data_IF_942958768259
#
_entry.id   IF_942958768259
#
_cell.length_a   1.000
_cell.length_b   1.000
_cell.length_c   1.000
_cell.angle_alpha   90.00
_cell.angle_beta   90.00
_cell.angle_gamma   90.00
#
_symmetry.space_group_name_H-M   'P 1'
#
loop_
_entity.id
_entity.type
_entity.pdbx_description
1 polymer ?
#
# COMPACT_ATOMS: atom_id res chain seq x y z
N UNK A 1 -35.62 -15.02 12.69
CA UNK A 1 -35.26 -14.20 11.68
C UNK A 1 -34.29 -13.99 11.12
N UNK A 2 -33.05 -13.48 11.59
CA UNK A 2 -31.59 -13.70 11.20
C UNK A 2 -31.13 -14.74 10.33
N UNK A 3 -31.06 -15.71 10.50
CA UNK A 3 -31.00 -16.83 10.27
C UNK A 3 -31.60 -16.97 8.21
N UNK A 4 -32.72 -17.08 8.75
CA UNK A 4 -33.50 -16.93 7.55
C UNK A 4 -32.99 -15.86 6.26
N UNK A 5 -33.14 -14.25 6.86
CA UNK A 5 -32.03 -13.44 5.74
C UNK A 5 -31.01 -13.98 5.15
N UNK A 6 -30.28 -14.57 6.39
CA UNK A 6 -28.36 -15.22 5.38
C UNK A 6 -29.04 -16.49 4.86
N UNK A 7 -29.89 -17.10 4.50
CA UNK A 7 -30.30 -18.26 4.18
C UNK A 7 -30.68 -17.57 2.41
N UNK A 8 -31.34 -16.82 2.87
CA UNK A 8 -32.25 -16.23 1.49
C UNK A 8 -31.03 -15.18 0.66
N UNK A 9 -30.12 -14.44 1.31
CA UNK A 9 -28.79 -13.38 0.72
C UNK A 9 -28.11 -14.76 -0.29
N UNK A 10 -27.73 -15.47 0.87
CA UNK A 10 -26.65 -16.81 -0.03
C UNK A 10 -27.61 -17.76 -0.86
N UNK A 11 -28.45 -17.99 -1.03
CA UNK A 11 -29.04 -18.19 -2.15
C UNK A 11 -29.53 -17.45 -3.52
N UNK A 12 -29.65 -16.13 -2.98
CA UNK A 12 -29.37 -14.98 -4.19
C UNK A 12 -28.20 -14.72 -4.53
N UNK A 13 -27.05 -14.80 -3.38
CA UNK A 13 -25.40 -14.51 -4.06
C UNK A 13 -25.42 -16.13 -5.17
N UNK A 14 -25.54 -17.42 -4.89
CA UNK A 14 -25.54 -18.82 -5.83
C UNK A 14 -26.48 -18.66 -6.93
N UNK A 15 -27.77 -18.36 -7.08
CA UNK A 15 -28.40 -18.02 -8.87
C UNK A 15 -27.79 -16.69 -8.90
N UNK A 16 -27.35 -16.21 -8.57
CA UNK A 16 -26.62 -14.98 -9.49
C UNK A 16 -25.40 -15.38 -9.93
N UNK A 17 -24.46 -15.94 -9.01
CA UNK A 17 -23.22 -16.78 -9.71
C UNK A 17 -23.87 -17.98 -10.79
N UNK A 18 -24.99 -18.76 -10.59
CA UNK A 18 -24.98 -19.68 -11.43
C UNK A 18 -25.20 -19.12 -12.68
N UNK A 19 -26.20 -18.02 -12.36
CA UNK A 19 -26.59 -17.11 -13.63
C UNK A 19 -25.10 -16.46 -15.11
N UNK A 20 -24.09 -16.18 -14.13
CA UNK A 20 -23.23 -15.57 -14.69
C UNK A 20 -22.38 -16.64 -14.79
N UNK A 21 -22.26 -18.32 -14.44
CA UNK A 21 -21.25 -19.47 -15.02
C UNK A 21 -22.03 -19.75 -16.17
N UNK A 22 -23.90 -19.74 -16.59
CA UNK A 22 -24.36 -20.05 -17.97
C UNK A 22 -23.57 -18.58 -18.46
N UNK A 23 -23.92 -17.60 -18.14
CA UNK A 23 -23.36 -17.10 -19.93
C UNK A 23 -21.65 -16.74 -19.81
N UNK A 24 -20.99 -16.86 -19.04
CA UNK A 24 -19.41 -17.19 -19.54
C UNK A 24 -19.41 -18.77 -20.46
N UNK A 25 -20.45 -19.52 -20.27
CA UNK A 25 -20.30 -20.75 -20.57
C UNK A 25 -20.94 -21.02 -22.01
N UNK A 26 -21.83 -20.00 -22.48
CA UNK A 26 -22.08 -19.31 -23.94
C UNK A 26 -21.11 -18.63 -24.71
N UNK A 27 -19.89 -18.27 -24.01
CA UNK A 27 -18.91 -17.33 -24.52
C UNK A 27 -19.39 -16.21 -25.21
N UNK A 28 -20.21 -15.68 -24.89
CA UNK A 28 -21.05 -14.52 -25.58
C UNK A 28 -20.67 -13.20 -25.56
N UNK A 29 -20.19 -13.03 -24.28
CA UNK A 29 -19.87 -12.28 -23.50
C UNK A 29 -18.22 -11.98 -23.38
N UNK A 30 -17.33 -11.16 -23.37
CA UNK A 30 -16.10 -10.92 -22.66
C UNK A 30 -16.04 -11.25 -21.20
N UNK A 31 -14.91 -12.59 -21.14
CA UNK A 31 -14.79 -12.49 -19.59
C UNK A 31 -14.13 -11.59 -18.54
N UNK A 32 -14.12 -10.74 -19.33
CA UNK A 32 -13.65 -9.54 -18.00
C UNK A 32 -14.93 -8.93 -18.05
N UNK A 33 -15.86 -8.40 -18.74
CA UNK A 33 -16.72 -8.33 -18.35
C UNK A 33 -17.92 -8.75 -17.10
N UNK A 34 -17.83 -10.25 -17.69
CA UNK A 34 -18.71 -10.85 -16.91
C UNK A 34 -18.22 -11.28 -15.20
N UNK A 35 -16.36 -11.23 -15.11
CA UNK A 35 -15.94 -11.10 -13.88
C UNK A 35 -16.13 -9.44 -13.59
N UNK A 36 -16.62 -8.17 -14.22
CA UNK A 36 -16.52 -6.75 -13.47
C UNK A 36 -18.28 -7.18 -13.29
N UNK A 37 -19.06 -7.90 -14.03
CA UNK A 37 -20.64 -7.66 -13.60
C UNK A 37 -20.82 -8.98 -12.26
N UNK A 38 -19.94 -9.57 -11.85
CA UNK A 38 -19.97 -10.19 -10.60
C UNK A 38 -19.49 -9.11 -9.42
N UNK A 39 -18.51 -8.62 -10.18
CA UNK A 39 -17.57 -7.93 -8.82
C UNK A 39 -18.73 -6.62 -8.17
N UNK A 40 -19.71 -5.92 -9.58
CA UNK A 40 -20.58 -4.86 -9.12
C UNK A 40 -21.82 -5.60 -8.32
N UNK A 41 -22.53 -6.71 -8.92
CA UNK A 41 -23.33 -7.58 -8.13
C UNK A 41 -22.81 -7.80 -6.75
N UNK A 42 -21.82 -8.03 -6.42
CA UNK A 42 -21.33 -8.70 -4.93
C UNK A 42 -21.49 -7.37 -4.07
N UNK A 43 -20.07 -6.14 -4.95
CA UNK A 43 -20.55 -5.02 -3.95
C UNK A 43 -22.03 -4.17 -3.73
N UNK A 44 -23.44 -4.23 -4.50
CA UNK A 44 -24.39 -4.37 -4.43
C UNK A 44 -25.05 -5.14 -3.25
N UNK A 45 -25.06 -6.51 -3.07
CA UNK A 45 -24.71 -7.31 -2.19
C UNK A 45 -24.25 -6.83 -0.74
N UNK A 46 -22.91 -6.76 -1.04
CA UNK A 46 -22.33 -5.61 0.32
C UNK A 46 -22.87 -4.69 0.95
N UNK A 47 -23.18 -3.52 -0.34
CA UNK A 47 -23.63 -2.39 0.36
C UNK A 47 -25.61 -2.31 0.65
N UNK A 48 -26.29 -3.50 0.57
CA UNK A 48 -27.33 -3.73 1.65
C UNK A 48 -26.70 -4.55 2.88
N UNK A 49 -25.98 -4.69 3.02
CA UNK A 49 -25.96 -5.75 4.78
C UNK A 49 -26.43 -4.48 5.75
N UNK A 50 -25.31 -3.67 5.52
CA UNK A 50 -26.01 -2.54 6.86
C UNK A 50 -27.38 -2.33 7.27
N UNK A 51 -28.78 -2.75 6.08
CA UNK A 51 -29.94 -2.73 6.10
C UNK A 51 -30.70 -3.63 6.07
N UNK A 52 -30.17 -4.72 5.82
CA UNK A 52 -30.55 -6.24 5.71
C UNK A 52 -30.02 -6.66 7.62
N UNK A 53 -28.96 -6.71 7.77
CA UNK A 53 -28.68 -7.14 9.06
C UNK A 53 -28.29 -5.92 10.08
N UNK A 54 -28.66 -6.68 11.54
CA UNK A 54 -29.22 -5.54 12.61
C UNK A 54 -27.67 -6.10 13.40
N UNK A 55 -27.60 -7.50 13.72
CA UNK A 55 -26.63 -8.08 14.73
C UNK A 55 -24.95 -8.28 13.70
N UNK A 56 -24.10 -7.49 13.98
CA UNK A 56 -22.45 -7.68 13.44
C UNK A 56 -22.12 -9.20 13.35
N UNK A 57 -22.81 -9.92 13.81
CA UNK A 57 -21.87 -11.35 14.11
C UNK A 57 -22.76 -12.09 12.68
N UNK A 58 -23.80 -11.75 12.40
CA UNK A 58 -24.70 -12.62 11.20
C UNK A 58 -23.92 -11.84 9.74
N UNK A 59 -23.85 -10.93 9.72
CA UNK A 59 -22.80 -10.62 8.66
C UNK A 59 -21.26 -11.31 8.66
N UNK A 60 -20.97 -11.32 9.70
CA UNK A 60 -19.39 -11.89 9.93
C UNK A 60 -19.13 -14.04 9.25
N UNK A 61 -20.36 -14.33 9.59
CA UNK A 61 -20.53 -15.74 9.62
C UNK A 61 -21.02 -16.07 7.99
N UNK A 62 -22.06 -14.91 7.66
CA UNK A 62 -22.11 -15.30 6.55
C UNK A 62 -20.59 -15.11 5.73
N UNK A 63 -20.18 -13.90 5.68
CA UNK A 63 -18.94 -13.66 5.05
C UNK A 63 -18.01 -14.92 5.29
N UNK A 64 -17.83 -15.46 6.20
CA UNK A 64 -16.59 -16.40 6.78
C UNK A 64 -17.45 -17.66 5.74
N UNK A 65 -18.60 -18.16 5.60
CA UNK A 65 -19.03 -18.47 4.74
C UNK A 65 -19.07 -18.55 3.43
N UNK A 66 -19.33 -17.17 2.78
CA UNK A 66 -18.21 -16.89 1.42
C UNK A 66 -17.19 -17.24 1.17
N UNK A 67 -16.41 -16.49 1.64
CA UNK A 67 -14.78 -17.42 1.91
C UNK A 67 -14.34 -18.81 1.89
N UNK A 68 -15.34 -19.55 2.53
CA UNK A 68 -15.27 -20.88 2.34
C UNK A 68 -15.70 -21.38 1.23
N UNK A 69 -16.67 -20.82 0.62
CA UNK A 69 -17.02 -21.25 -0.85
C UNK A 69 -16.24 -20.96 -1.53
N UNK A 70 -15.73 -19.73 -1.79
CA UNK A 70 -14.85 -19.42 -2.62
C UNK A 70 -13.67 -20.07 -2.83
N UNK A 71 -12.92 -20.44 -1.39
CA UNK A 71 -11.50 -20.95 -1.33
C UNK A 71 -11.88 -22.59 -1.73
N UNK A 72 -13.40 -23.08 -1.19
CA UNK A 72 -13.32 -24.43 -2.14
C UNK A 72 -13.71 -24.76 -3.47
N UNK A 73 -13.89 -23.60 -4.46
CA UNK A 73 -14.24 -23.79 -5.63
C UNK A 73 -12.94 -23.62 -6.21
N UNK A 74 -11.87 -23.02 -5.63
CA UNK A 74 -10.87 -22.80 -6.01
C UNK A 74 -9.41 -24.12 -5.75
N UNK A 75 -9.79 -24.25 -5.34
CA UNK A 75 -9.21 -25.90 -4.65
C UNK A 75 -9.58 -26.96 -5.65
N UNK A 76 -10.80 -26.96 -5.68
CA UNK A 76 -11.20 -28.09 -6.63
C UNK A 76 -11.21 -28.10 -8.13
N UNK A 77 -9.70 -28.43 -8.72
CA UNK A 77 -8.81 -28.40 -9.89
C UNK A 77 -9.88 -29.16 -10.73
N UNK A 78 -10.67 -30.17 -10.83
CA UNK A 78 -10.78 -30.64 -12.15
C UNK A 78 -12.35 -31.02 -12.45
N UNK A 79 -13.31 -30.78 -11.66
CA UNK A 79 -14.70 -30.75 -11.74
C UNK A 79 -15.76 -29.27 -12.31
N UNK A 80 -14.88 -28.47 -12.36
CA UNK A 80 -15.84 -27.34 -12.32
C UNK A 80 -14.86 -26.36 -13.26
N UNK A 81 -14.84 -26.41 -14.38
CA UNK A 81 -13.89 -25.38 -14.74
C UNK A 81 -14.67 -24.07 -15.41
N UNK A 82 -16.29 -24.03 -15.47
CA UNK A 82 -17.09 -22.91 -15.69
C UNK A 82 -17.18 -22.04 -14.40
N UNK A 83 -17.79 -22.59 -13.58
CA UNK A 83 -17.33 -21.65 -12.04
C UNK A 83 -15.67 -21.21 -11.80
N UNK A 84 -15.12 -21.76 -12.06
CA UNK A 84 -13.23 -21.34 -12.02
C UNK A 84 -13.15 -19.61 -13.15
N UNK A 85 -14.16 -20.03 -14.52
CA UNK A 85 -13.50 -18.61 -15.53
C UNK A 85 -14.95 -17.75 -14.79
N UNK A 86 -15.69 -17.70 -14.18
CA UNK A 86 -16.30 -16.66 -13.64
C UNK A 86 -15.26 -15.54 -12.73
N UNK A 87 -14.06 -16.49 -12.34
CA UNK A 87 -13.49 -15.97 -11.36
C UNK A 87 -12.19 -15.48 -11.97
N UNK A 88 -11.35 -16.29 -12.49
CA UNK A 88 -10.56 -16.37 -13.39
C UNK A 88 -10.39 -16.25 -14.77
N UNK A 89 -9.99 -14.79 -15.07
CA UNK A 89 -9.74 -14.75 -16.55
C UNK A 89 -8.94 -15.52 -17.07
N UNK A 90 -9.01 -16.24 -18.57
CA UNK A 90 -8.06 -17.27 -19.00
C UNK A 90 -6.43 -16.80 -19.00
N UNK A 91 -6.06 -15.26 -18.82
CA UNK A 91 -4.64 -15.00 -18.72
C UNK A 91 -4.19 -14.42 -17.46
N UNK A 92 -5.23 -14.59 -16.41
CA UNK A 92 -4.51 -13.81 -14.77
C UNK A 92 -5.60 -14.57 -13.83
N UNK A 93 -4.46 -15.19 -13.08
CA UNK A 93 -4.76 -15.77 -12.15
C UNK A 93 -5.01 -14.73 -11.05
N UNK A 94 -5.83 -14.59 -9.97
CA UNK A 94 -5.92 -13.11 -9.27
C UNK A 94 -7.02 -13.40 -7.84
N UNK A 95 -6.75 -12.74 -6.97
CA UNK A 95 -7.34 -13.51 -5.46
C UNK A 95 -8.45 -12.59 -5.35
N UNK A 96 -8.42 -11.18 -6.53
CA UNK A 96 -9.66 -10.17 -6.13
C UNK A 96 -10.67 -10.65 -5.64
N UNK A 97 -11.70 -11.44 -5.74
CA UNK A 97 -12.69 -11.73 -5.21
C UNK A 97 -12.62 -11.99 -3.55
N UNK A 98 -11.55 -12.92 -3.39
CA UNK A 98 -11.27 -12.88 -1.64
C UNK A 98 -10.98 -11.55 -0.87
N UNK A 99 -10.57 -10.96 -1.70
CA UNK A 99 -9.83 -9.70 -1.29
C UNK A 99 -11.02 -8.89 -1.15
N UNK A 100 -12.10 -8.85 -1.76
CA UNK A 100 -13.10 -8.29 -2.19
C UNK A 100 -13.92 -8.39 -0.79
N UNK A 101 -14.53 -9.66 -0.58
CA UNK A 101 -14.99 -9.87 0.70
C UNK A 101 -14.49 -9.78 2.08
N UNK A 102 -13.03 -10.35 2.26
CA UNK A 102 -12.46 -9.06 3.56
C UNK A 102 -12.12 -8.17 3.29
N UNK A 103 -12.56 -7.25 2.57
CA UNK A 103 -12.96 -5.34 2.80
C UNK A 103 -13.75 -5.67 3.00
N UNK A 104 -15.02 -6.08 2.65
CA UNK A 104 -16.54 -5.92 2.72
C UNK A 104 -16.62 -6.32 4.73
N UNK A 105 -16.01 -7.39 5.29
CA UNK A 105 -16.02 -7.47 6.19
C UNK A 105 -15.23 -6.85 6.98
N UNK A 106 -13.66 -6.31 6.79
CA UNK A 106 -13.11 -5.56 7.18
C UNK A 106 -13.70 -4.01 7.42
N UNK A 107 -14.24 -3.50 6.63
CA UNK A 107 -15.50 -2.43 6.40
C UNK A 107 -16.55 -2.41 7.43
N UNK A 108 -16.98 -3.51 7.40
CA UNK A 108 -18.41 -4.05 8.57
C UNK A 108 -17.55 -3.81 10.34
N UNK A 109 -16.43 -4.49 10.41
CA UNK A 109 -16.09 -4.35 11.34
C UNK A 109 -15.60 -2.77 12.31
N UNK A 110 -15.31 -2.55 10.99
CA UNK A 110 -14.82 -0.83 11.83
C UNK A 110 -15.45 0.55 11.52
N UNK A 111 -16.44 0.26 10.62
CA UNK A 111 -17.54 1.41 9.99
C UNK A 111 -18.97 0.84 10.09
N UNK A 112 -19.23 -0.52 10.51
CA UNK A 112 -20.91 -0.59 10.26
C UNK A 112 -21.99 0.52 10.77
N UNK A 113 -21.68 1.22 11.52
CA UNK A 113 -22.66 1.91 12.43
C UNK A 113 -23.07 3.44 11.72
N UNK A 114 -21.47 3.49 10.90
CA UNK A 114 -21.72 4.79 9.86
C UNK A 114 -21.75 4.49 8.58
N UNK A 115 -22.71 4.08 8.13
CA UNK A 115 -23.29 4.24 6.61
C UNK A 115 -22.40 4.96 5.84
N UNK A 116 -22.05 6.19 5.86
CA UNK A 116 -21.05 6.85 5.07
C UNK A 116 -19.88 6.43 5.07
N UNK A 117 -19.01 6.18 5.98
CA UNK A 117 -18.10 5.58 6.04
C UNK A 117 -17.76 3.94 5.53
N UNK A 118 -18.96 3.29 5.61
CA UNK A 118 -19.16 2.07 4.99
C UNK A 118 -19.26 2.15 3.65
N UNK A 119 -20.06 2.62 3.32
CA UNK A 119 -20.96 2.46 2.02
C UNK A 119 -19.78 3.20 0.85
N UNK A 120 -19.10 4.08 1.17
CA UNK A 120 -18.07 5.47 0.25
C UNK A 120 -17.50 4.09 -0.40
N UNK A 121 -16.72 3.93 0.36
CA UNK A 121 -15.29 2.44 -0.20
C UNK A 121 -15.71 1.54 -1.03
N UNK A 122 -16.80 1.03 -0.82
CA UNK A 122 -17.82 0.35 -1.17
C UNK A 122 -18.28 0.63 -2.66
N UNK A 123 -18.79 1.79 -2.58
CA UNK A 123 -19.35 2.48 -4.20
C UNK A 123 -18.19 2.49 -5.27
N UNK A 124 -17.06 3.46 -4.49
CA UNK A 124 -15.98 3.09 -5.25
C UNK A 124 -15.77 2.40 -5.51
N UNK A 125 -15.11 1.10 -5.01
CA UNK A 125 -14.36 -0.11 -5.70
C UNK A 125 -15.37 -0.50 -6.35
N UNK A 126 -16.55 -0.50 -6.49
CA UNK A 126 -17.49 -1.08 -7.12
C UNK A 126 -17.75 -0.62 -8.83
N UNK A 127 -18.12 0.76 -8.31
CA UNK A 127 -17.87 1.46 -10.10
C UNK A 127 -16.43 1.67 -10.50
N UNK A 128 -16.10 2.29 -9.98
CA UNK A 128 -14.24 2.86 -10.30
C UNK A 128 -13.59 2.35 -10.88
N UNK A 129 -13.19 0.33 -9.93
CA UNK A 129 -12.46 -0.03 -10.36
C UNK A 129 -13.12 -0.50 -11.72
N UNK A 130 -14.44 -1.32 -11.71
CA UNK A 130 -14.92 -1.89 -12.77
C UNK A 130 -14.93 -0.68 -14.14
N UNK A 131 -15.15 0.05 -14.07
CA UNK A 131 -14.95 1.40 -15.45
C UNK A 131 -13.66 1.30 -15.56
N UNK A 132 -12.26 1.11 -14.86
CA UNK A 132 -11.33 1.30 -15.23
C UNK A 132 -10.35 -0.02 -15.96
N UNK A 133 -11.35 -0.70 -15.21
CA UNK A 133 -10.64 -2.11 -16.24
C UNK A 133 -11.36 -2.50 -17.27
N UNK A 134 -12.54 -2.10 -17.25
CA UNK A 134 -13.23 -2.35 -18.81
C UNK A 134 -12.72 -1.13 -20.04
N UNK A 135 -12.53 -0.07 -19.69
CA UNK A 135 -11.91 0.67 -20.18
C UNK A 135 -10.45 0.78 -20.49
N UNK A 136 -9.50 0.11 -19.42
CA UNK A 136 -8.03 -0.07 -20.04
C UNK A 136 -7.75 -1.27 -20.77
N UNK A 137 -9.34 -2.54 -20.53
CA UNK A 137 -9.39 -3.55 -21.68
C UNK A 137 -9.57 -3.10 -22.80
N UNK A 138 -10.55 -2.46 -23.37
CA UNK A 138 -11.03 -2.11 -24.57
C UNK A 138 -10.58 -1.05 -25.24
N UNK A 139 -9.94 -0.56 -24.40
CA UNK A 139 -10.01 1.33 -25.07
C UNK A 139 -8.29 1.87 -24.66
N UNK A 140 -7.74 0.87 -24.31
CA UNK A 140 -6.49 1.39 -23.63
C UNK A 140 -5.11 1.31 -25.12
N UNK A 141 -4.62 2.91 -25.12
CA UNK A 141 -3.85 2.78 -25.61
C UNK A 141 -2.40 3.51 -25.52
N UNK A 142 -2.27 3.46 -24.23
CA UNK A 142 -1.32 3.73 -23.65
C UNK A 142 -0.66 2.81 -22.02
N UNK A 143 -0.08 2.10 -22.12
CA UNK A 143 0.27 0.58 -21.32
C UNK A 143 1.29 1.14 -20.78
N UNK A 144 1.75 0.66 -19.66
CA UNK A 144 2.64 0.56 -19.03
C UNK A 144 2.71 -0.52 -17.59
N UNK A 145 3.91 -0.75 -17.12
CA UNK A 145 4.10 -1.84 -16.54
C UNK A 145 4.68 -1.72 -15.14
N UNK A 146 4.17 -1.80 -14.52
CA UNK A 146 4.18 -2.36 -12.57
C UNK A 146 5.00 -3.07 -12.17
N UNK A 147 6.02 -3.78 -12.83
CA UNK A 147 6.71 -4.88 -12.44
C UNK A 147 5.92 -5.62 -11.76
N UNK A 148 4.79 -6.04 -11.89
CA UNK A 148 4.02 -6.90 -11.28
C UNK A 148 2.77 -7.61 -12.34
N UNK A 149 2.08 -6.58 -13.61
CA UNK A 149 1.85 -6.55 -14.68
C UNK A 149 1.23 -5.21 -15.70
N UNK A 150 0.36 -5.22 -16.16
CA UNK A 150 0.25 -4.27 -16.77
C UNK A 150 -0.96 -3.29 -17.06
N UNK A 151 -0.95 -2.01 -16.83
CA UNK A 151 -1.88 -0.89 -16.48
C UNK A 151 -2.37 -0.21 -17.39
N UNK A 152 -3.18 0.39 -17.72
CA UNK A 152 -3.36 1.62 -18.68
C UNK A 152 -3.23 3.02 -18.38
N UNK A 153 -3.09 4.26 -18.81
CA UNK A 153 -2.96 5.11 -18.27
C UNK A 153 -4.70 5.78 -18.37
N UNK A 154 -5.32 5.30 -19.58
CA UNK A 154 -6.66 5.10 -19.85
C UNK A 154 -7.39 4.85 -18.43
N UNK A 155 -7.28 3.69 -18.01
CA UNK A 155 -8.25 2.70 -16.85
C UNK A 155 -7.61 3.73 -15.71
N UNK A 156 -6.68 4.06 -15.49
CA UNK A 156 -6.38 5.54 -14.04
C UNK A 156 -6.96 6.67 -14.53
N UNK A 157 -6.90 7.34 -15.22
CA UNK A 157 -8.01 8.14 -15.88
C UNK A 157 -9.31 8.55 -15.35
N UNK A 158 -9.87 7.30 -16.01
CA UNK A 158 -11.34 6.61 -15.53
C UNK A 158 -11.92 6.66 -14.30
N UNK A 159 -10.44 5.54 -14.06
CA UNK A 159 -10.92 5.01 -12.01
C UNK A 159 -10.81 7.00 -11.26
N UNK A 160 -10.10 7.66 -11.60
CA UNK A 160 -10.24 8.98 -11.16
C UNK A 160 -11.30 9.80 -11.15
N UNK A 161 -11.91 10.27 -12.78
CA UNK A 161 -13.13 11.08 -13.23
C UNK A 161 -14.20 10.15 -12.22
N UNK A 162 -14.50 8.95 -12.29
CA UNK A 162 -15.19 8.31 -11.79
C UNK A 162 -15.75 8.18 -10.17
N UNK A 163 -14.20 8.05 -9.66
CA UNK A 163 -14.11 8.51 -8.29
C UNK A 163 -14.49 9.70 -8.23
N UNK A 164 -14.09 10.55 -8.67
CA UNK A 164 -14.54 11.93 -8.50
C UNK A 164 -15.88 12.91 -8.39
N UNK A 165 -16.50 12.02 -9.45
CA UNK A 165 -18.17 11.95 -10.22
C UNK A 165 -18.62 11.66 -8.83
N UNK A 166 -18.41 10.24 -8.24
CA UNK A 166 -19.00 9.47 -7.51
C UNK A 166 -19.23 10.37 -5.80
N UNK A 167 -17.61 10.46 -5.54
CA UNK A 167 -17.74 11.68 -4.38
C UNK A 167 -18.56 12.59 -4.48
N UNK A 168 -18.63 13.54 -5.54
CA UNK A 168 -19.07 14.78 -5.40
C UNK A 168 -20.98 14.81 -5.53
N UNK A 169 -21.42 13.53 -5.99
CA UNK A 169 -22.61 13.06 -5.91
C UNK A 169 -23.10 12.59 -4.11
N UNK A 170 -22.29 11.55 -4.20
CA UNK A 170 -22.98 11.00 -2.75
C UNK A 170 -22.32 11.92 -1.48
N UNK A 171 -21.61 13.02 -1.61
CA UNK A 171 -21.40 14.03 -0.92
C UNK A 171 -22.70 15.07 -0.70
N UNK A 172 -22.94 14.98 -1.85
CA UNK A 172 -23.94 16.35 -1.97
C UNK A 172 -25.51 15.79 -1.52
N UNK A 173 -25.75 14.73 -1.53
CA UNK A 173 -27.16 13.61 -0.93
C UNK A 173 -26.95 13.04 0.20
N UNK A 174 -26.10 12.85 0.97
CA UNK A 174 -25.24 12.04 2.00
C UNK A 174 -24.75 12.27 3.26
N UNK A 175 -24.22 13.61 3.27
CA UNK A 175 -23.55 14.87 3.50
C UNK A 175 -23.87 16.20 4.30
N UNK A 176 -23.39 16.62 5.35
CA UNK A 176 -23.70 18.13 5.67
C UNK A 176 -22.28 18.64 5.86
N UNK A 177 -21.18 18.56 4.57
CA UNK A 177 -20.38 19.66 5.11
C UNK A 177 -20.48 20.60 3.29
N UNK A 178 -20.01 21.69 3.82
CA UNK A 178 -19.92 22.65 3.17
C UNK A 178 -20.09 22.05 1.50
N UNK A 179 -20.43 22.71 0.37
CA UNK A 179 -20.31 22.79 -0.47
C UNK A 179 -18.53 22.63 -1.33
N UNK A 180 -17.53 23.82 -0.79
CA UNK A 180 -16.13 23.93 -1.16
C UNK A 180 -15.26 22.53 -0.39
N UNK A 181 -15.82 22.26 0.69
CA UNK A 181 -15.32 20.91 1.21
C UNK A 181 -15.96 19.60 0.34
N UNK A 182 -16.62 19.62 -0.13
CA UNK A 182 -17.14 18.95 -1.12
C UNK A 182 -16.25 18.27 -2.29
N UNK A 183 -16.17 19.97 -2.68
CA UNK A 183 -15.37 19.49 -3.73
C UNK A 183 -13.60 18.96 -3.88
N UNK A 184 -13.15 19.78 -2.58
CA UNK A 184 -11.84 19.41 -1.96
C UNK A 184 -11.31 17.99 -1.45
N UNK A 185 -12.80 17.71 -1.05
CA UNK A 185 -12.12 15.63 -0.41
C UNK A 185 -12.90 15.06 -1.50
N UNK A 186 -12.93 15.24 -2.45
CA UNK A 186 -13.83 14.35 -3.98
C UNK A 186 -12.19 14.41 -4.73
N UNK A 187 -12.19 15.88 -4.88
CA UNK A 187 -10.61 15.96 -5.57
C UNK A 187 -9.29 15.31 -4.55
N UNK A 188 -8.93 15.41 -3.60
CA UNK A 188 -8.10 14.70 -2.68
C UNK A 188 -8.40 12.82 -2.58
N UNK A 189 -9.37 12.72 -2.31
CA UNK A 189 -9.52 11.34 -2.45
C UNK A 189 -9.67 10.58 -3.79
N UNK A 190 -9.96 11.06 -4.76
CA UNK A 190 -9.93 10.93 -5.84
C UNK A 190 -8.91 10.28 -7.03
N UNK A 191 -7.88 11.82 -6.62
CA UNK A 191 -6.17 11.64 -6.71
C UNK A 191 -5.79 10.51 -6.35
N UNK A 192 -5.66 10.59 -5.08
CA UNK A 192 -4.90 9.71 -3.75
C UNK A 192 -5.43 7.67 -4.28
N UNK A 193 -6.91 7.84 -4.03
CA UNK A 193 -7.39 6.85 -4.85
C UNK A 193 -6.89 5.87 -6.22
N UNK A 194 -7.17 7.11 -7.08
CA UNK A 194 -6.31 6.44 -8.36
C UNK A 194 -4.38 5.71 -8.35
N UNK A 195 -3.85 6.74 -7.50
CA UNK A 195 -2.48 6.70 -7.28
C UNK A 195 -2.59 4.98 -6.63
N UNK A 196 -3.14 5.18 -5.33
CA UNK A 196 -3.36 3.52 -4.97
C UNK A 196 -3.79 2.83 -5.76
N UNK A 197 -4.93 2.52 -6.84
CA UNK A 197 -5.04 1.58 -7.90
C UNK A 197 -3.62 1.21 -8.97
N UNK A 198 -3.58 2.19 -8.91
CA UNK A 198 -2.51 2.31 -9.63
C UNK A 198 -0.67 1.83 -9.21
N UNK A 199 -0.50 1.26 -8.44
CA UNK A 199 0.65 0.70 -7.66
C UNK A 199 0.17 -0.37 -6.85
N UNK A 200 -1.36 -0.71 -7.03
CA UNK A 200 -1.70 -2.16 -6.61
C UNK A 200 -1.63 -3.26 -7.63
N UNK A 201 -1.27 -4.54 -7.46
CA UNK A 201 -1.48 -5.57 -7.83
C UNK A 201 -2.10 -6.53 -7.44
N UNK A 202 -2.20 -7.74 -8.62
CA UNK A 202 -2.91 -9.35 -8.24
C UNK A 202 -4.09 -8.90 -7.56
N UNK A 203 -5.12 -7.68 -7.65
CA UNK A 203 -6.49 -7.57 -6.67
C UNK A 203 -6.20 -7.00 -5.52
N UNK A 204 -5.08 -6.28 -5.21
CA UNK A 204 -4.68 -5.78 -3.89
C UNK A 204 -5.67 -4.67 -3.69
N UNK A 205 -6.03 -3.73 -4.73
CA UNK A 205 -6.79 -2.90 -4.77
C UNK A 205 -7.95 -2.60 -4.23
N UNK A 206 -8.70 -4.18 -4.04
CA UNK A 206 -9.84 -4.62 -3.63
C UNK A 206 -9.89 -4.61 -2.03
N UNK A 207 -8.52 -4.61 -1.80
CA UNK A 207 -8.22 -4.49 0.08
C UNK A 207 -7.49 -2.82 0.16
N UNK A 208 -6.64 -2.70 -0.54
CA UNK A 208 -6.16 -1.24 0.01
C UNK A 208 -7.12 0.25 0.01
N UNK A 209 -7.74 0.04 -1.44
CA UNK A 209 -8.64 1.11 -2.09
C UNK A 209 -9.19 1.62 -1.15
N UNK A 210 -9.93 0.24 -0.36
CA UNK A 210 -11.29 0.59 0.57
C UNK A 210 -11.22 0.97 1.87
N UNK A 211 -9.99 0.42 2.32
CA UNK A 211 -9.34 0.58 3.60
C UNK A 211 -8.70 2.31 3.74
N UNK A 212 -8.46 2.21 2.41
CA UNK A 212 -7.69 3.40 2.58
C UNK A 212 -8.56 4.84 2.42
N UNK A 213 -9.76 5.02 1.60
CA UNK A 213 -10.49 5.47 1.80
C UNK A 213 -11.49 5.50 2.79
N UNK A 214 -11.65 4.41 3.97
CA UNK A 214 -12.52 4.58 4.59
C UNK A 214 -11.21 5.57 5.87
N UNK A 215 -9.98 5.27 5.74
CA UNK A 215 -8.75 5.51 6.50
C UNK A 215 -8.71 7.34 6.49
N UNK A 216 -8.95 7.76 4.86
CA UNK A 216 -8.96 9.55 4.37
C UNK A 216 -10.49 9.82 4.86
N UNK A 217 -11.09 9.55 5.08
CA UNK A 217 -12.67 10.06 5.58
C UNK A 217 -12.46 10.20 7.20
N UNK A 218 -12.39 9.36 7.46
CA UNK A 218 -12.03 9.48 8.83
C UNK A 218 -10.90 10.66 9.62
N UNK A 219 -10.17 10.96 8.86
CA UNK A 219 -9.10 11.88 9.25
C UNK A 219 -9.16 12.97 8.32
N UNK A 220 -9.90 13.48 7.68
CA UNK A 220 -10.23 14.30 6.25
C UNK A 220 -11.74 14.83 6.23
N UNK A 221 -12.96 13.99 6.48
CA UNK A 221 -14.22 14.37 5.77
C UNK A 221 -14.35 15.92 6.70
N UNK A 222 -14.36 16.29 7.67
CA UNK A 222 -14.55 17.19 8.53
C UNK A 222 -13.92 18.23 9.17
N UNK A 223 -12.40 18.45 8.03
CA UNK A 223 -11.37 19.25 8.26
C UNK A 223 -12.21 20.77 7.76
N UNK A 224 -11.85 21.55 7.92
CA UNK A 224 -11.97 22.81 7.17
C UNK A 224 -11.46 23.03 5.92
N UNK A 225 -11.95 24.22 5.17
CA UNK A 225 -11.72 24.47 3.83
C UNK A 225 -10.20 24.88 3.95
N UNK A 226 -9.65 25.28 4.58
CA UNK A 226 -8.46 25.61 4.73
C UNK A 226 -7.37 24.75 5.01
N UNK A 227 -7.28 23.42 5.62
CA UNK A 227 -6.82 22.45 5.93
C UNK A 227 -6.99 21.47 5.14
N UNK A 228 -8.03 21.90 4.25
CA UNK A 228 -8.17 20.41 3.09
C UNK A 228 -7.14 21.63 1.87
N UNK A 229 -7.73 22.43 1.59
CA UNK A 229 -6.41 23.29 0.81
C UNK A 229 -5.15 22.99 1.11
N UNK A 230 -4.43 23.25 2.38
CA UNK A 230 -2.70 22.89 2.69
C UNK A 230 -2.69 21.61 1.84
N UNK A 231 -3.86 20.84 2.57
CA UNK A 231 -3.20 19.22 2.39
C UNK A 231 -3.56 19.36 0.70
N UNK A 232 -4.03 20.17 -0.02
CA UNK A 232 -3.96 19.70 -1.50
C UNK A 232 -2.77 20.03 -1.80
N UNK A 233 -2.52 21.30 -1.20
CA UNK A 233 -1.14 21.99 -1.50
C UNK A 233 0.40 21.00 -1.58
N UNK A 234 0.39 20.49 -0.32
CA UNK A 234 1.44 19.53 -0.12
C UNK A 234 1.38 18.04 -1.22
N UNK A 235 0.45 17.78 -1.75
CA UNK A 235 0.05 16.56 -2.81
C UNK A 235 0.28 17.19 -3.92
N UNK A 236 0.21 18.69 -4.67
CA UNK A 236 1.32 19.07 -5.78
C UNK A 236 2.43 19.45 -5.45
N UNK A 237 2.70 20.05 -4.08
CA UNK A 237 4.42 20.17 -4.08
C UNK A 237 5.21 18.64 -3.98
N UNK A 238 4.56 17.94 -3.44
CA UNK A 238 5.30 16.10 -3.45
C UNK A 238 5.18 16.21 -4.95
N UNK A 239 4.35 16.20 -6.08
CA UNK A 239 4.37 15.56 -7.27
C UNK A 239 4.94 16.74 -8.15
N UNK A 240 5.31 18.03 -7.37
CA UNK A 240 6.22 18.58 -8.54
C UNK A 240 7.91 18.29 -8.18
N UNK A 241 8.02 17.57 -6.67
CA UNK A 241 9.58 17.86 -6.30
C UNK A 241 9.37 15.87 -7.33
N UNK A 242 8.66 15.15 -7.14
CA UNK A 242 8.84 13.75 -7.97
C UNK A 242 8.99 14.01 -9.31
N UNK A 243 8.32 14.91 -10.25
CA UNK A 243 8.33 15.22 -11.32
C UNK A 243 10.07 15.52 -11.57
N UNK A 244 9.99 16.92 -11.23
CA UNK A 244 11.20 17.43 -11.33
C UNK A 244 12.87 16.22 -11.04
N UNK A 245 12.47 15.82 -10.22
CA UNK A 245 13.61 14.42 -9.96
C UNK A 245 13.23 13.39 -10.58
N UNK A 246 12.32 13.41 -11.57
CA UNK A 246 11.97 11.70 -12.11
C UNK A 246 12.98 11.12 -12.81
N UNK A 247 14.15 12.06 -13.50
CA UNK A 247 15.30 11.84 -14.16
C UNK A 247 16.27 11.33 -13.29
N UNK A 248 16.54 11.93 -11.93
CA UNK A 248 17.53 12.24 -10.94
C UNK A 248 17.36 11.16 -9.83
N UNK A 249 16.70 9.84 -9.93
CA UNK A 249 16.69 8.76 -9.09
C UNK A 249 16.89 7.42 -9.83
N UNK A 250 17.10 6.33 -8.79
CA UNK A 250 17.00 4.91 -9.59
C UNK A 250 15.97 4.26 -9.10
N UNK A 251 14.84 4.71 -8.72
CA UNK A 251 13.27 4.18 -8.57
C UNK A 251 12.64 3.77 -9.81
N UNK A 252 12.06 2.99 -10.04
CA UNK A 252 10.92 2.52 -11.50
C UNK A 252 9.78 3.90 -11.63
N UNK A 253 9.53 4.37 -12.52
CA UNK A 253 8.25 4.73 -12.56
C UNK A 253 7.15 4.63 -11.40
N UNK A 254 7.05 3.85 -11.00
CA UNK A 254 5.75 2.98 -10.52
C UNK A 254 6.57 3.29 -8.84
N UNK A 255 7.77 2.74 -8.33
CA UNK A 255 8.53 3.17 -7.33
C UNK A 255 8.32 4.36 -7.23
N UNK A 256 8.29 5.52 -8.32
CA UNK A 256 8.51 7.17 -8.08
C UNK A 256 7.07 7.73 -7.48
N UNK A 257 5.90 7.00 -8.19
CA UNK A 257 4.38 7.39 -7.98
C UNK A 257 3.93 6.56 -6.54
N UNK A 258 4.48 5.35 -5.83
CA UNK A 258 4.26 4.76 -4.68
C UNK A 258 5.30 5.84 -3.71
N UNK A 259 6.02 6.16 -4.03
CA UNK A 259 7.06 7.15 -2.80
C UNK A 259 5.48 8.28 -2.54
N UNK A 260 5.15 8.80 -3.87
CA UNK A 260 4.39 10.04 -3.21
C UNK A 260 3.37 9.35 -2.91
N UNK A 261 2.59 8.45 -2.70
CA UNK A 261 1.80 7.99 -2.34
C UNK A 261 1.99 7.38 -0.64
N UNK A 262 2.98 7.31 -0.34
CA UNK A 262 3.47 7.06 1.24
C UNK A 262 4.13 8.01 1.94
N UNK A 263 4.16 9.15 1.02
CA UNK A 263 5.07 10.40 1.45
C UNK A 263 3.62 11.27 2.07
N UNK A 264 2.72 11.21 1.38
CA UNK A 264 1.42 11.87 1.54
C UNK A 264 0.66 10.90 2.54
N UNK A 265 0.98 9.55 2.83
CA UNK A 265 -0.07 9.07 3.80
C UNK A 265 0.83 9.37 5.37
N UNK A 266 1.85 9.60 5.22
CA UNK A 266 2.48 9.63 6.40
C UNK A 266 1.88 11.49 6.55
N UNK A 267 2.11 12.27 5.88
CA UNK A 267 1.89 13.25 6.05
C UNK A 267 0.25 13.20 6.72
N UNK A 268 -0.85 12.61 6.48
CA UNK A 268 -1.65 12.10 6.63
C UNK A 268 -1.89 11.94 8.21
N UNK A 269 -1.49 11.33 8.65
CA UNK A 269 -0.91 10.47 10.11
C UNK A 269 -0.62 11.28 10.88
N UNK A 270 0.75 11.42 10.61
CA UNK A 270 1.75 12.07 11.47
C UNK A 270 2.15 13.50 11.71
N UNK A 271 1.93 14.14 10.14
CA UNK A 271 2.19 15.63 9.76
C UNK A 271 3.10 15.77 9.31
N UNK A 272 3.21 16.92 8.90
CA UNK A 272 4.35 17.65 7.76
C UNK A 272 6.02 17.38 9.01
N UNK A 273 6.76 17.30 9.61
CA UNK A 273 7.35 16.85 10.82
C UNK A 273 7.86 15.40 10.53
N UNK A 274 7.00 14.43 10.18
CA UNK A 274 6.48 12.67 9.60
C UNK A 274 7.24 12.87 8.11
N UNK A 275 6.93 13.88 7.15
CA UNK A 275 7.23 13.77 5.67
C UNK A 275 9.08 14.13 5.48
N UNK A 276 9.37 14.53 6.77
CA UNK A 276 11.24 15.26 6.40
C UNK A 276 11.61 13.74 6.15
N UNK A 277 12.07 13.08 7.02
CA UNK A 277 13.25 11.69 7.41
C UNK A 277 12.82 10.97 5.61
N UNK A 278 11.29 10.54 5.12
CA UNK A 278 11.53 9.71 3.71
C UNK A 278 11.46 10.44 2.89
N UNK A 279 11.63 12.19 2.89
CA UNK A 279 11.48 12.84 1.90
C UNK A 279 13.23 13.21 1.39
N UNK A 280 13.89 13.36 2.54
CA UNK A 280 15.03 13.32 2.60
C UNK A 280 16.02 11.96 2.05
N UNK A 281 15.54 11.14 2.22
CA UNK A 281 15.48 9.76 1.61
C UNK A 281 15.31 9.93 0.08
N UNK A 282 14.33 10.61 -0.21
CA UNK A 282 13.90 9.94 -1.47
C UNK A 282 14.93 10.88 -2.35
N UNK A 283 15.13 12.08 -1.75
CA UNK A 283 16.18 13.43 -2.65
C UNK A 283 17.39 12.92 -2.34
N UNK A 284 18.07 12.47 -1.25
CA UNK A 284 20.00 12.47 -0.90
C UNK A 284 19.88 10.77 -1.63
N UNK A 285 18.88 9.95 -2.09
CA UNK A 285 19.42 8.49 -2.56
C UNK A 285 19.96 8.74 -3.99
N UNK A 286 19.69 9.36 -4.93
CA UNK A 286 20.62 10.13 -5.96
C UNK A 286 21.90 10.11 -5.56
N UNK A 287 22.52 11.16 -4.78
CA UNK A 287 23.55 12.22 -4.74
C UNK A 287 24.45 11.01 -3.87
N UNK A 288 23.94 10.64 -2.62
CA UNK A 288 24.49 9.88 -1.60
C UNK A 288 25.21 8.09 -1.82
N UNK A 289 24.48 7.56 -2.65
CA UNK A 289 24.26 6.57 -3.06
C UNK A 289 24.92 6.02 -4.67
N UNK A 290 25.92 6.69 -5.12
CA UNK A 290 25.96 6.71 -6.86
C UNK A 290 25.88 5.39 -7.35
N UNK A 291 24.69 5.13 -8.76
CA UNK A 291 24.56 3.83 -8.87
C UNK A 291 25.69 3.66 -9.70
N UNK A 292 26.09 2.21 -10.05
CA UNK A 292 26.84 1.27 -10.29
C UNK A 292 26.52 0.54 -11.75
N UNK A 293 27.36 0.41 -12.44
CA UNK A 293 27.12 -0.41 -13.69
C UNK A 293 26.67 -1.40 -13.40
N UNK A 294 25.29 -1.32 -14.48
CA UNK A 294 24.41 -2.96 -13.95
C UNK A 294 23.41 -2.93 -13.05
N UNK A 295 23.81 -2.22 -12.36
CA UNK A 295 22.35 -2.06 -11.46
C UNK A 295 20.88 -1.55 -12.14
N UNK A 296 20.00 -2.91 -12.23
CA UNK A 296 18.62 -2.39 -12.41
C UNK A 296 18.07 -1.64 -11.15
N UNK A 297 17.23 -0.55 -11.73
CA UNK A 297 16.36 0.16 -10.61
C UNK A 297 15.43 -0.41 -9.55
N UNK A 298 15.42 -0.19 -8.27
CA UNK A 298 15.13 -0.65 -7.72
C UNK A 298 13.47 -0.17 -7.42
N UNK A 299 12.96 -1.18 -7.03
CA UNK A 299 11.25 -2.06 -7.54
C UNK A 299 10.07 -1.41 -6.51
N UNK A 300 9.06 -1.12 -6.96
CA UNK A 300 8.43 -1.08 -6.28
C UNK A 300 8.35 -2.01 -5.01
N UNK A 301 8.69 -3.43 -4.96
CA UNK A 301 9.03 -4.03 -3.72
C UNK A 301 10.46 -3.29 -2.36
N UNK A 302 11.24 -2.97 -2.64
CA UNK A 302 12.24 -2.03 -1.90
C UNK A 302 11.17 -1.23 -1.45
N UNK A 303 10.82 -0.57 -2.08
CA UNK A 303 10.28 0.79 -1.45
C UNK A 303 9.18 0.18 -0.28
N UNK A 304 8.21 -0.52 -0.69
CA UNK A 304 7.21 -1.47 0.18
C UNK A 304 7.68 -1.72 1.55
N UNK A 305 8.94 -2.85 1.35
CA UNK A 305 9.58 -2.76 2.64
C UNK A 305 10.06 -1.60 3.70
N UNK A 306 10.75 -0.60 2.99
CA UNK A 306 11.50 0.14 3.99
C UNK A 306 9.66 1.16 4.39
N UNK A 307 8.92 1.52 3.49
CA UNK A 307 7.58 1.40 4.01
C UNK A 307 6.52 1.08 4.99
N UNK A 308 6.85 -0.40 5.02
CA UNK A 308 5.94 -1.06 6.44
C UNK A 308 6.37 -1.09 7.35
N UNK A 309 7.92 -1.30 7.42
CA UNK A 309 8.59 -1.44 8.52
C UNK A 309 8.85 0.25 9.25
N UNK A 310 8.47 1.20 8.04
CA UNK A 310 8.74 2.27 9.39
C UNK A 310 7.37 2.98 9.66
N UNK A 311 6.36 2.35 9.18
CA UNK A 311 4.66 2.86 9.17
C UNK A 311 4.34 2.36 10.19
N UNK A 312 4.77 1.21 11.18
CA UNK A 312 4.84 0.83 11.66
C UNK A 312 5.09 1.77 13.33
N UNK A 313 6.55 2.13 13.05
CA UNK A 313 6.56 3.43 14.30
C UNK A 313 5.57 4.90 14.15
N UNK A 314 4.96 4.90 13.34
CA UNK A 314 4.19 5.85 12.51
C UNK A 314 2.83 5.66 13.58
N UNK A 315 2.20 4.59 13.01
CA UNK A 315 1.00 4.07 13.41
C UNK A 315 1.30 3.77 15.36
N UNK A 316 2.34 3.32 15.54
CA UNK A 316 2.69 3.08 17.18
C UNK A 316 3.08 4.90 18.14
N UNK A 317 3.22 5.73 17.38
CA UNK A 317 3.26 7.13 17.55
C UNK A 317 1.76 7.68 18.48
N UNK A 318 0.28 7.05 17.71
CA UNK A 318 -0.80 6.99 17.77
C UNK A 318 -1.25 6.69 19.45
N UNK A 319 -0.68 5.98 20.13
CA UNK A 319 -0.72 4.78 21.41
C UNK A 319 0.43 5.46 22.42
N UNK A 320 1.43 5.87 21.65
CA UNK A 320 2.52 5.48 22.56
C UNK A 320 3.58 6.75 22.94
N UNK A 321 4.40 7.48 23.28
CA UNK A 321 4.76 8.03 23.34
C UNK A 321 5.97 9.14 22.48
N UNK A 322 4.90 10.11 21.54
CA UNK A 322 5.08 10.27 19.93
C UNK A 322 6.43 10.88 19.61
N UNK A 323 7.08 11.72 20.50
CA UNK A 323 8.46 11.61 20.52
C UNK A 323 9.56 10.58 20.83
N UNK A 324 9.33 9.59 21.30
CA UNK A 324 10.15 8.34 20.90
C UNK A 324 9.82 7.50 19.78
N UNK A 325 8.46 7.56 19.89
CA UNK A 325 8.39 7.02 18.52
C UNK A 325 8.98 7.48 16.79
N UNK A 326 8.85 8.86 17.44
CA UNK A 326 9.61 9.84 16.48
C UNK A 326 11.04 9.66 16.04
N UNK A 327 11.65 9.57 17.30
CA UNK A 327 13.47 9.20 17.10
C UNK A 327 13.61 7.41 16.37
N UNK A 328 12.85 6.57 17.22
CA UNK A 328 13.29 5.25 16.04
C UNK A 328 12.43 5.41 14.71
N UNK A 329 11.42 6.33 14.61
CA UNK A 329 11.51 6.37 13.02
C UNK A 329 12.54 7.26 12.21
N UNK A 330 13.23 7.98 12.98
CA UNK A 330 14.26 8.42 12.13
C UNK A 330 15.67 7.68 12.27
N UNK A 331 15.44 6.78 12.96
CA UNK A 331 16.64 5.72 13.24
C UNK A 331 16.55 4.69 12.34
N UNK A 332 15.24 4.16 11.70
CA UNK A 332 14.91 3.39 10.70
C UNK A 332 15.30 4.02 9.51
N UNK A 333 14.93 5.13 9.27
CA UNK A 333 15.60 5.83 7.81
C UNK A 333 16.40 5.55 7.87
N UNK A 334 17.61 6.13 9.05
CA UNK A 334 18.73 6.19 9.07
C UNK A 334 19.78 5.06 8.84
N UNK A 335 19.34 3.66 9.23
CA UNK A 335 19.65 2.45 8.81
C UNK A 335 19.07 1.65 7.40
N UNK A 336 18.07 1.80 7.23
CA UNK A 336 17.98 1.93 5.86
C UNK A 336 18.87 2.46 4.56
N UNK A 337 19.11 4.07 5.12
CA UNK A 337 19.82 4.48 4.11
C UNK A 337 21.49 3.88 4.31
N UNK A 338 22.29 3.66 5.09
CA UNK A 338 23.20 3.26 5.48
C UNK A 338 23.21 1.51 4.75
N UNK A 339 21.90 0.68 5.04
CA UNK A 339 22.38 -0.58 4.60
C UNK A 339 22.40 -0.54 3.07
N UNK A 340 21.21 0.32 2.50
CA UNK A 340 21.10 0.34 1.29
C UNK A 340 22.34 0.85 0.34
N UNK A 341 22.89 1.76 0.99
CA UNK A 341 24.58 1.94 0.40
C UNK A 341 25.56 0.60 0.29
N UNK A 342 25.11 -0.12 1.33
CA UNK A 342 26.06 -1.75 1.16
C UNK A 342 25.44 -2.19 -0.23
N UNK A 343 23.98 -2.18 0.25
CA UNK A 343 23.07 -3.27 -1.15
C UNK A 343 23.55 -2.91 -2.30
N UNK A 344 24.14 -1.67 -2.32
CA UNK A 344 24.73 -1.19 -3.95
C UNK A 344 26.41 -1.41 -4.35
N UNK A 345 26.96 -0.98 -3.42
CA UNK A 345 28.45 -1.74 -3.74
C UNK A 345 28.62 -3.33 -3.86
N UNK A 346 27.72 -3.95 -3.37
CA UNK A 346 27.78 -5.41 -3.22
C UNK A 346 26.93 -5.62 -4.78
N UNK A 347 25.94 -4.92 -4.98
CA UNK A 347 25.40 -5.21 -6.45
C UNK A 347 26.40 -5.05 -7.87
N UNK A 348 27.86 -4.51 -7.34
CA UNK A 348 28.92 -3.92 -8.47
C UNK A 348 29.44 -5.01 -8.38
N UNK A 349 29.44 -5.58 -7.09
CA UNK A 349 30.89 -6.35 -7.24
C UNK A 349 30.32 -7.71 -6.44
N UNK A 350 29.28 -8.67 -7.21
CA UNK A 350 28.84 -10.14 -6.69
C UNK A 350 30.33 -11.12 -6.43
N UNK A 351 31.36 -11.22 -6.59
CA UNK A 351 32.10 -12.50 -6.50
C UNK A 351 33.17 -11.95 -4.95
N UNK A 352 33.39 -11.59 -4.24
CA UNK A 352 33.70 -10.90 -3.38
C UNK A 352 33.69 -11.38 -1.96
N UNK A 353 34.73 -11.79 -1.56
CA UNK A 353 35.24 -12.84 0.05
C UNK A 353 36.04 -12.08 0.75
N UNK A 354 36.43 -10.73 0.31
CA UNK A 354 36.80 -9.71 1.71
C UNK A 354 36.38 -8.87 2.18
N UNK A 355 35.82 -8.40 3.52
CA UNK A 355 35.57 -7.03 4.39
C UNK A 355 36.59 -5.87 3.87
N UNK A 356 35.43 -4.79 3.63
CA UNK A 356 35.71 -3.51 3.15
C UNK A 356 35.77 -2.79 4.31
N UNK A 357 36.58 -2.54 5.04
CA UNK A 357 36.06 -1.78 6.61
C UNK A 357 36.04 -0.39 6.37
N UNK A 358 36.87 0.11 5.52
CA UNK A 358 36.08 1.78 4.62
C UNK A 358 35.18 1.86 4.07
N UNK A 359 34.55 0.55 3.27
CA UNK A 359 33.10 0.92 3.04
C UNK A 359 32.27 0.82 4.28
N UNK A 360 31.92 -0.15 5.19
CA UNK A 360 30.95 -0.38 6.14
C UNK A 360 31.00 0.91 7.05
N UNK A 361 32.60 1.96 7.32
CA UNK A 361 32.26 3.00 7.74
C UNK A 361 31.80 3.99 7.08
N UNK A 362 31.89 3.80 6.05
CA UNK A 362 31.45 5.38 5.36
C UNK A 362 29.82 4.49 4.89
N UNK A 363 29.46 2.93 4.79
CA UNK A 363 27.86 3.42 4.94
C UNK A 363 27.37 3.95 6.36
N UNK A 364 28.03 3.82 7.57
CA UNK A 364 27.68 3.96 9.36
C UNK A 364 27.63 5.74 9.23
N UNK A 365 28.99 6.31 8.74
CA UNK A 365 29.01 7.34 9.42
C UNK A 365 27.41 8.20 7.94
N UNK A 366 27.20 7.96 6.55
CA UNK A 366 26.49 8.27 6.07
C UNK A 366 24.85 8.34 6.97
N UNK A 367 24.77 6.89 7.46
CA UNK A 367 23.51 6.92 8.40
C UNK A 367 23.63 7.69 9.63
N UNK A 368 24.91 7.62 10.57
CA UNK A 368 24.65 8.99 11.26
C UNK A 368 25.07 10.34 10.92
N UNK A 369 25.12 10.77 10.00
CA UNK A 369 25.07 12.13 9.09
C UNK A 369 23.27 11.98 9.11
N UNK A 370 23.30 11.04 8.30
CA UNK A 370 21.21 11.14 7.80
C UNK A 370 20.18 11.93 9.05
N UNK A 371 21.18 10.26 10.36
CA UNK A 371 20.28 10.42 11.60
C UNK A 371 20.50 11.98 12.14
N UNK A 372 21.15 12.83 12.18
CA UNK A 372 21.88 13.84 12.85
C UNK A 372 21.70 15.20 12.39
N UNK A 373 21.41 14.90 11.02
CA UNK A 373 20.48 16.35 10.04
C UNK A 373 19.00 16.01 10.16
N UNK A 374 18.21 14.98 10.28
CA UNK A 374 17.34 14.94 10.74
C UNK A 374 16.62 14.91 12.03
N UNK A 375 17.03 14.43 12.95
CA UNK A 375 17.41 14.61 14.38
C UNK A 375 17.79 16.53 15.21
N UNK A 376 18.53 17.31 14.55
CA UNK A 376 19.01 18.68 14.59
C UNK A 376 17.62 19.17 14.16
N UNK A 377 17.11 19.11 12.82
CA UNK A 377 15.68 19.90 12.59
C UNK A 377 14.54 19.38 13.09
N UNK A 378 14.18 18.37 13.45
CA UNK A 378 12.97 17.80 14.15
C UNK A 378 12.58 17.64 15.24
N UNK A 379 13.36 17.29 15.66
CA UNK A 379 13.35 16.31 17.38
C UNK A 379 13.67 17.35 18.54
N UNK A 380 15.37 17.72 18.77
CA UNK A 380 16.40 18.02 19.37
C UNK A 380 15.89 17.55 20.54
N UNK A 381 15.10 16.34 21.41
CA UNK A 381 14.96 15.76 22.39
C UNK A 381 16.43 14.96 22.85
N UNK A 382 16.67 15.92 23.85
CA UNK A 382 17.64 14.87 24.93
C UNK A 382 17.23 13.95 25.73
N UNK A 383 17.32 12.70 24.81
CA UNK A 383 17.48 11.62 25.56
C UNK A 383 18.87 10.52 25.43
N UNK A 384 19.76 10.59 26.00
CA UNK A 384 20.70 10.59 26.45
C UNK A 384 21.07 8.49 26.25
N UNK A 385 20.17 8.06 26.72
CA UNK A 385 20.07 6.10 27.27
C UNK A 385 19.31 6.01 25.33
N UNK A 386 18.68 7.41 24.86
CA UNK A 386 18.26 6.90 23.67
C UNK A 386 19.17 7.03 22.54
N UNK A 387 19.66 8.05 22.63
CA UNK A 387 21.39 8.40 21.43
C UNK A 387 22.11 7.55 21.46
N UNK A 388 22.53 7.34 22.87
CA UNK A 388 23.51 6.16 22.90
C UNK A 388 23.12 4.83 22.49
N UNK A 389 21.66 4.19 22.43
CA UNK A 389 21.11 2.78 22.23
C UNK A 389 21.12 3.55 20.36
N UNK A 390 20.72 4.69 19.86
CA UNK A 390 21.07 4.35 18.47
C UNK A 390 22.18 4.93 17.90
N UNK A 391 23.21 5.41 18.42
CA UNK A 391 24.65 4.88 17.86
C UNK A 391 25.06 3.50 17.70
N UNK A 392 24.78 2.64 19.09
CA UNK A 392 25.22 1.68 19.05
C UNK A 392 24.86 0.28 18.02
N UNK A 393 23.10 1.10 18.05
CA UNK A 393 22.34 0.10 17.65
C UNK A 393 22.86 0.08 15.84
N UNK A 394 22.77 1.39 15.36
CA UNK A 394 23.39 1.98 14.07
C UNK A 394 24.60 1.33 13.61
N UNK A 395 25.43 1.62 13.81
CA UNK A 395 26.90 0.55 14.18
C UNK A 395 26.49 -1.27 13.87
N UNK A 396 25.66 -1.46 14.80
CA UNK A 396 25.39 -3.32 15.18
C UNK A 396 24.38 -3.45 13.83
N UNK A 397 23.57 -2.90 13.84
CA UNK A 397 22.86 -3.04 12.49
C UNK A 397 23.28 -3.48 11.08
N UNK A 398 24.15 -1.71 10.90
CA UNK A 398 25.15 -1.87 9.33
C UNK A 398 25.79 -2.98 9.28
N UNK A 399 26.86 -4.07 10.64
CA UNK A 399 27.67 -4.74 10.72
C UNK A 399 27.06 -5.68 10.78
N UNK A 400 25.63 -6.38 11.30
CA UNK A 400 24.75 -7.83 10.84
C UNK A 400 24.69 -7.61 9.72
N UNK A 401 24.16 -6.50 9.23
CA UNK A 401 23.61 -6.81 7.39
C UNK A 401 24.64 -7.20 6.61
N UNK A 402 26.06 -6.87 6.65
CA UNK A 402 27.20 -7.08 5.85
C UNK A 402 28.04 -8.37 5.95
N UNK A 403 27.90 -8.67 7.06
CA UNK A 403 28.46 -10.72 7.95
C UNK A 403 27.44 -11.51 7.39
N UNK A 404 26.37 -11.05 7.06
CA UNK A 404 24.65 -11.90 6.88
C UNK A 404 24.71 -12.14 5.23
N UNK A 405 25.39 -10.98 4.59
CA UNK A 405 25.55 -10.83 3.26
C UNK A 405 27.10 -12.00 3.09
N UNK A 406 27.99 -12.14 3.86
CA UNK A 406 28.91 -12.21 3.23
C UNK A 406 29.14 -14.02 3.54
N UNK A 407 28.21 -14.10 4.85
CA UNK A 407 28.23 -15.52 5.22
C UNK A 407 27.23 -16.22 3.88
N UNK A 408 26.41 -15.74 3.44
CA UNK A 408 25.00 -16.15 2.43
C UNK A 408 26.64 -16.15 1.01
N UNK A 409 27.01 -15.40 0.95
CA UNK A 409 28.01 -15.71 -0.53
C UNK A 409 29.43 -16.48 -0.14
N UNK A 410 29.31 -16.82 0.78
CA UNK A 410 30.44 -18.10 1.17
C UNK A 410 29.46 -19.35 1.05
N UNK A 411 28.44 -19.53 1.56
CA UNK A 411 27.37 -20.86 1.76
C UNK A 411 27.40 -20.96 -0.35
N UNK A 412 26.22 -20.14 -0.40
CA UNK A 412 26.14 -19.61 -1.74
C UNK A 412 26.21 -19.47 -3.05
N UNK A 413 27.66 -20.19 -3.19
CA UNK A 413 28.49 -19.14 -4.28
C UNK A 413 28.38 -18.86 -5.71
N UNK A 414 26.89 -19.64 -6.14
CA UNK A 414 26.22 -19.55 -7.86
C UNK A 414 25.25 -18.90 -7.72
N UNK A 415 24.25 -18.66 -6.77
CA UNK A 415 23.18 -17.97 -6.77
C UNK A 415 23.54 -16.54 -6.32
N UNK A 416 23.32 -15.46 -7.46
CA UNK A 416 22.95 -14.30 -6.47
C UNK A 416 22.08 -14.19 -6.02
N UNK A 417 22.12 -13.70 -4.62
CA UNK A 417 20.69 -13.61 -3.44
C UNK A 417 19.71 -12.57 -4.33
N UNK A 418 18.63 -13.11 -4.46
CA UNK A 418 17.37 -12.38 -5.09
C UNK A 418 17.42 -11.02 -3.94
N UNK A 419 17.07 -9.83 -5.49
CA UNK A 419 16.64 -8.39 -5.02
C UNK A 419 15.65 -8.60 -3.37
N UNK A 420 14.68 -9.35 -4.00
CA UNK A 420 13.82 -9.54 -3.01
C UNK A 420 14.40 -10.15 -1.64
N UNK A 421 14.81 -11.59 -1.25
CA UNK A 421 15.68 -11.33 -0.39
C UNK A 421 16.60 -10.45 0.19
N UNK A 422 17.15 -9.61 -0.09
CA UNK A 422 17.95 -9.02 0.38
C UNK A 422 17.29 -7.54 1.11
N UNK A 423 16.17 -7.50 0.00
CA UNK A 423 15.30 -6.32 1.18
C UNK A 423 14.14 -7.07 2.03
N UNK A 424 14.36 -8.02 2.04
CA UNK A 424 13.74 -9.14 3.68
C UNK A 424 14.72 -8.95 4.50
N UNK A 425 15.65 -9.12 4.28
CA UNK A 425 16.57 -9.35 4.93
C UNK A 425 16.97 -7.95 5.83
N UNK A 426 17.22 -6.90 5.01
CA UNK A 426 17.45 -5.68 5.25
C UNK A 426 16.26 -5.12 6.22
N UNK A 427 14.57 -5.35 6.04
CA UNK A 427 13.81 -4.83 7.21
C UNK A 427 13.53 -5.87 7.77
N UNK A 428 13.87 -6.92 7.83
CA UNK A 428 13.88 -7.39 8.81
C UNK A 428 15.16 -7.14 10.13
N UNK A 429 16.25 -6.64 9.90
CA UNK A 429 17.31 -6.12 10.79
C UNK A 429 17.09 -4.87 11.37
N UNK A 430 16.60 -4.24 10.21
CA UNK A 430 16.08 -2.97 10.89
C UNK A 430 15.30 -2.94 11.63
N UNK A 431 13.77 -3.76 11.47
CA UNK A 431 12.61 -3.95 12.27
C UNK A 431 13.55 -4.47 13.68
N UNK A 432 14.38 -5.21 13.89
CA UNK A 432 14.38 -6.21 15.10
C UNK A 432 15.49 -4.79 16.00
N UNK A 433 16.74 -4.09 15.11
CA UNK A 433 17.27 -3.19 15.48
C UNK A 433 16.19 -2.00 16.36
N UNK A 434 15.13 -1.66 15.45
CA UNK A 434 14.21 -0.78 16.33
C UNK A 434 13.42 -1.50 17.42
N UNK A 435 12.93 -2.24 17.11
CA UNK A 435 12.39 -3.22 18.46
C UNK A 435 13.31 -3.29 19.80
N UNK A 436 14.51 -3.02 19.95
CA UNK A 436 15.40 -3.20 20.53
C UNK A 436 15.99 -1.56 21.32
N UNK A 437 15.93 -0.85 20.24
CA UNK A 437 15.62 0.57 20.55
C UNK A 437 14.56 1.10 21.43
N UNK A 438 13.00 0.73 20.85
CA UNK A 438 11.99 0.52 21.39
C UNK A 438 12.40 0.27 23.00
N UNK A 439 12.77 -0.81 23.26
CA UNK A 439 13.14 -1.01 24.73
C UNK A 439 14.05 -0.58 25.51
N UNK A 440 14.98 -0.03 24.96
CA UNK A 440 15.91 0.53 25.71
C UNK A 440 15.07 2.18 25.62
N UNK A 441 14.16 2.73 25.19
CA UNK A 441 13.41 4.32 24.69
C UNK A 441 12.59 3.67 26.11
N UNK A 442 12.23 2.33 26.35
CA UNK A 442 11.36 2.69 27.21
C UNK A 442 11.69 1.91 28.70
N UNK A 443 12.57 1.72 28.68
CA UNK A 443 13.57 1.25 30.57
C UNK A 443 13.88 2.65 30.58
#
# INVERSE_FOLDING_TARGET
>A
MEITKMILVFIGFIMFFLLLNKLEKSETLNSELIRKILHIGSGFGGLALPFIFEKKSSVMILGVIFLAVLISIRLIKNRISGFRKVLETKNRKTFGDIYFIISILGLWIVSSEDKIMYSLPLIILMFSDAFAALIGEFYSKYKFDTGFGTKSVEGSVTFFLTTYFICINFFLFFSNIKSINIVLVSLLLSILAMILEMISWNGLDNIFVPLFVYLFLKLNLYLTARELMYKLWVIVMLLIIIILNRKKTTLTKVAQTASLFFLYIVMIIGGIKWVVPPLIMYLGYYHFTPKVKGQVKDSLKGLLAIAFTTSMWLALSIVMDKNKMFLIYIFSFSLFFGIINLIRDNAGNIYRKTFRMNFLMESICKAAVFFLVNYFILSRILDFKMLTGIAILMFGGIFIYETCMKIFYIFEKENELSGESKVFLTSGIVFACSMLLLGIGML
#
